data_IF_802876839493
#
_entry.id   IF_802876839493
#
_cell.length_a   1.000
_cell.length_b   1.000
_cell.length_c   1.000
_cell.angle_alpha   90.00
_cell.angle_beta   90.00
_cell.angle_gamma   90.00
#
_symmetry.space_group_name_H-M   'P 1'
#
loop_
_entity.id
_entity.type
_entity.pdbx_description
1 polymer ?
#
# COMPACT_ATOMS: atom_id res chain seq x y z
N UNK A 1 -8.40 13.75 23.72
CA UNK A 1 -7.07 13.87 24.24
C UNK A 1 -6.63 14.48 22.89
N UNK A 2 -6.80 16.17 22.56
CA UNK A 2 -5.80 16.21 21.77
C UNK A 2 -4.38 16.97 21.79
N UNK A 3 -3.41 16.63 21.89
CA UNK A 3 -1.88 16.72 22.20
C UNK A 3 -0.92 16.17 21.31
N UNK A 4 -0.80 16.37 20.15
CA UNK A 4 0.45 16.48 19.30
C UNK A 4 0.36 18.13 18.05
N UNK A 5 0.76 18.93 18.94
CA UNK A 5 0.80 20.25 18.56
C UNK A 5 1.76 20.99 19.58
N UNK A 6 3.09 20.79 18.95
CA UNK A 6 4.21 21.60 19.20
C UNK A 6 5.15 21.26 18.45
N UNK A 7 5.16 21.93 17.28
CA UNK A 7 6.17 22.17 16.28
C UNK A 7 7.03 23.35 16.99
N UNK A 8 7.86 22.87 17.89
CA UNK A 8 8.61 24.06 18.44
C UNK A 8 9.76 24.60 16.72
N UNK A 9 9.58 25.84 16.26
CA UNK A 9 10.17 26.31 15.83
C UNK A 9 10.14 27.24 14.44
N UNK A 10 8.60 26.88 14.07
CA UNK A 10 8.27 27.67 12.82
C UNK A 10 7.71 28.67 12.92
N UNK A 11 7.54 29.43 12.33
CA UNK A 11 6.98 31.00 12.55
C UNK A 11 6.04 30.97 11.42
N UNK A 12 4.63 29.87 11.61
CA UNK A 12 3.67 29.93 10.60
C UNK A 12 2.94 31.54 10.50
N UNK A 13 2.65 31.76 9.29
CA UNK A 13 2.32 32.68 8.62
C UNK A 13 0.51 32.89 9.03
N UNK A 14 -0.80 33.49 9.13
CA UNK A 14 -1.78 33.83 9.25
C UNK A 14 -2.92 32.37 8.42
N UNK A 15 -2.43 32.21 6.74
CA UNK A 15 -2.71 30.83 5.89
C UNK A 15 -2.41 29.94 6.28
N UNK A 16 -1.22 29.31 7.15
CA UNK A 16 -0.39 28.12 7.09
C UNK A 16 -1.72 27.71 8.82
N UNK A 17 -1.92 28.96 9.89
CA UNK A 17 -2.17 28.60 11.07
C UNK A 17 -3.67 28.31 10.92
N UNK A 18 -4.63 28.65 9.84
CA UNK A 18 -5.95 28.77 9.93
C UNK A 18 -5.96 27.44 9.00
N UNK A 19 -5.76 26.78 7.95
CA UNK A 19 -5.16 25.72 7.72
C UNK A 19 -5.11 24.59 8.77
N UNK A 20 -4.36 24.65 9.69
CA UNK A 20 -4.18 23.45 10.70
C UNK A 20 -5.13 23.67 11.41
N UNK A 21 -6.08 25.04 11.93
CA UNK A 21 -7.10 25.14 12.39
C UNK A 21 -8.23 24.50 11.82
N UNK A 22 -8.38 24.35 10.27
CA UNK A 22 -9.47 23.90 9.44
C UNK A 22 -9.59 22.12 9.36
N UNK A 23 -8.37 21.52 9.26
CA UNK A 23 -7.62 20.27 9.27
C UNK A 23 -7.97 19.44 10.59
N UNK A 24 -7.99 18.53 10.47
CA UNK A 24 -7.72 17.63 11.55
C UNK A 24 -6.72 16.38 10.81
N UNK A 25 -5.64 16.03 12.17
CA UNK A 25 -4.74 15.03 11.68
C UNK A 25 -5.43 13.30 11.81
N UNK A 26 -6.01 12.54 10.87
CA UNK A 26 -6.27 11.45 10.99
C UNK A 26 -4.96 10.30 10.30
N UNK A 27 -5.25 8.99 11.23
CA UNK A 27 -4.41 8.21 11.26
C UNK A 27 -4.92 6.82 10.86
N UNK A 28 -4.13 6.43 9.74
CA UNK A 28 -4.85 4.96 9.23
C UNK A 28 -3.34 4.16 8.34
N UNK A 29 -3.77 3.15 7.89
CA UNK A 29 -3.17 1.71 7.78
C UNK A 29 -3.78 1.06 6.62
N UNK A 30 -3.37 1.64 5.37
CA UNK A 30 -3.99 1.18 4.08
C UNK A 30 -2.90 -0.38 3.18
N UNK A 31 -2.28 -0.66 3.73
CA UNK A 31 -1.46 -1.63 3.75
C UNK A 31 -0.80 -2.73 4.66
N UNK A 32 -1.76 -3.93 4.72
CA UNK A 32 -1.44 -4.85 5.77
C UNK A 32 -2.60 -5.83 5.53
N UNK A 33 -2.46 -7.50 6.09
CA UNK A 33 -2.53 -8.46 5.26
C UNK A 33 -3.15 -9.28 6.70
N UNK A 34 -4.32 -9.85 6.04
CA UNK A 34 -4.62 -11.25 7.30
C UNK A 34 -5.46 -12.12 6.04
N UNK A 35 -6.00 -13.44 6.38
CA UNK A 35 -5.98 -15.30 5.99
C UNK A 35 -7.37 -14.66 4.91
N UNK A 36 -7.81 -13.60 4.07
CA UNK A 36 -7.97 -13.42 3.01
C UNK A 36 -7.73 -14.00 2.01
N UNK A 37 -6.36 -13.53 2.13
CA UNK A 37 -5.29 -14.19 1.18
C UNK A 37 -4.27 -15.00 1.80
N UNK A 38 -3.08 -14.98 2.09
CA UNK A 38 -2.27 -15.71 2.19
C UNK A 38 -1.54 -15.14 3.45
N UNK A 39 -1.96 -14.36 4.14
CA UNK A 39 -1.92 -13.68 5.76
C UNK A 39 -2.37 -14.73 6.91
N UNK A 40 -2.51 -14.66 7.93
CA UNK A 40 -2.91 -14.87 9.10
C UNK A 40 -3.73 -13.85 9.82
N UNK A 41 -4.66 -14.75 10.59
CA UNK A 41 -6.07 -13.81 11.31
C UNK A 41 -6.83 -14.21 10.20
N UNK A 42 -8.50 -13.51 10.85
CA UNK A 42 -9.67 -13.18 10.41
C UNK A 42 -9.51 -11.75 9.49
N UNK A 43 -10.70 -11.56 8.57
CA UNK A 43 -10.60 -10.38 8.27
C UNK A 43 -11.46 -9.10 9.70
N UNK A 44 -12.48 -9.90 10.28
CA UNK A 44 -12.92 -9.51 11.46
C UNK A 44 -12.12 -9.10 12.64
N UNK A 45 -10.90 -9.62 12.87
CA UNK A 45 -9.90 -9.70 13.54
C UNK A 45 -8.97 -8.28 13.13
N UNK A 46 -8.67 -7.88 12.29
CA UNK A 46 -8.36 -7.24 11.69
C UNK A 46 -8.59 -5.77 11.41
N UNK A 47 -10.35 -5.81 11.30
CA UNK A 47 -11.12 -4.71 11.50
C UNK A 47 -11.55 -4.21 12.92
N UNK A 48 -12.04 -5.21 14.24
CA UNK A 48 -11.61 -5.22 14.89
C UNK A 48 -10.23 -4.29 15.60
N UNK A 49 -9.20 -4.65 15.27
CA UNK A 49 -7.59 -4.04 15.52
C UNK A 49 -7.67 -2.69 14.91
N UNK A 50 -8.24 -2.38 13.61
CA UNK A 50 -8.15 -1.38 13.22
C UNK A 50 -8.99 -0.06 13.78
N UNK A 51 -10.66 -0.48 14.65
CA UNK A 51 -11.59 -0.10 14.74
C UNK A 51 -10.83 0.61 16.37
N UNK A 52 -9.94 -0.10 17.01
CA UNK A 52 -9.35 0.43 18.31
C UNK A 52 -8.48 1.34 18.12
N UNK A 53 -7.84 1.89 17.15
CA UNK A 53 -6.78 2.79 16.73
C UNK A 53 -6.53 3.80 15.88
N UNK A 54 -7.40 3.19 14.27
CA UNK A 54 -7.00 4.31 13.09
C UNK A 54 -8.31 4.97 13.00
N UNK A 55 -8.26 5.81 12.02
CA UNK A 55 -9.32 6.58 11.79
C UNK A 55 -9.53 6.25 10.37
N UNK A 56 -8.81 5.58 8.86
CA UNK A 56 -9.08 4.97 7.90
C UNK A 56 -8.08 3.74 7.99
N UNK A 57 -8.47 3.06 7.45
CA UNK A 57 -7.45 1.44 6.86
C UNK A 57 -8.40 0.74 5.63
N UNK A 58 -7.18 0.08 5.30
CA UNK A 58 -7.66 -1.22 4.47
C UNK A 58 -7.17 -2.82 4.94
N UNK A 59 -7.76 -4.00 4.06
CA UNK A 59 -6.74 -4.96 4.44
C UNK A 59 -6.66 -5.10 2.51
N UNK A 60 -5.69 -5.04 2.45
CA UNK A 60 -5.03 -5.58 1.42
C UNK A 60 -4.92 -7.55 0.90
N UNK A 61 -5.37 -7.76 -0.37
CA UNK A 61 -5.33 -9.14 -0.64
C UNK A 61 -4.55 -9.07 -1.46
N UNK A 62 -3.33 -9.99 -1.60
CA UNK A 62 -2.16 -10.77 -2.48
C UNK A 62 -2.88 -10.86 -3.37
N UNK A 63 -3.14 -10.40 -5.11
CA UNK A 63 -3.69 -10.45 -6.00
C UNK A 63 -3.24 -11.17 -7.49
N UNK A 64 -2.06 -10.65 -7.87
CA UNK A 64 -1.54 -11.61 -8.88
C UNK A 64 0.05 -11.05 -8.58
N UNK A 65 0.86 -11.77 -9.66
CA UNK A 65 2.30 -11.64 -9.93
C UNK A 65 2.63 -11.48 -11.26
N UNK A 66 1.62 -10.68 -12.19
CA UNK A 66 2.42 -10.78 -13.23
C UNK A 66 3.31 -11.63 -14.25
N UNK A 67 4.16 -11.17 -13.91
CA UNK A 67 5.85 -11.62 -14.62
C UNK A 67 6.38 -12.89 -13.72
N UNK A 68 6.26 -12.98 -12.68
CA UNK A 68 6.76 -14.59 -11.89
C UNK A 68 7.38 -15.70 -12.60
N UNK A 69 6.85 -16.02 -13.77
CA UNK A 69 7.63 -16.96 -14.71
C UNK A 69 8.35 -16.21 -15.84
N UNK A 70 8.43 -15.09 -15.85
CA UNK A 70 9.54 -13.96 -16.78
C UNK A 70 10.79 -14.48 -16.68
N UNK A 71 11.43 -14.42 -15.70
CA UNK A 71 12.51 -15.09 -14.86
C UNK A 71 13.50 -16.63 -15.31
N UNK A 72 13.43 -17.32 -16.02
CA UNK A 72 13.25 -18.54 -15.88
C UNK A 72 14.78 -19.05 -14.92
N UNK A 73 15.13 -18.51 -15.18
CA UNK A 73 16.97 -18.33 -14.48
C UNK A 73 17.11 -17.70 -13.28
N UNK A 74 15.94 -17.35 -13.25
CA UNK A 74 15.67 -16.92 -11.09
C UNK A 74 14.55 -18.21 -10.78
N UNK A 75 15.17 -19.26 -10.42
CA UNK A 75 14.44 -19.62 -9.90
C UNK A 75 13.58 -20.29 -8.99
N UNK A 76 12.84 -19.04 -9.04
CA UNK A 76 11.99 -19.31 -7.91
C UNK A 76 11.39 -20.73 -7.33
N UNK A 77 11.19 -21.61 -5.94
CA UNK A 77 11.06 -22.38 -5.95
C UNK A 77 9.70 -22.99 -6.36
N UNK A 78 8.94 -23.88 -7.16
CA UNK A 78 8.03 -24.30 -7.33
C UNK A 78 6.67 -24.09 -5.85
N UNK A 79 7.31 -24.66 -5.09
CA UNK A 79 5.81 -24.63 -4.11
C UNK A 79 6.09 -23.25 -4.01
N UNK A 80 7.00 -21.99 -3.72
CA UNK A 80 6.77 -20.49 -3.78
C UNK A 80 5.80 -20.10 -4.54
N UNK A 81 6.00 -20.49 -5.68
CA UNK A 81 4.81 -20.00 -6.76
C UNK A 81 3.59 -20.69 -6.67
N UNK A 82 3.31 -22.21 -6.24
CA UNK A 82 2.02 -22.40 -5.56
C UNK A 82 1.59 -21.91 -4.72
N UNK A 83 2.09 -21.50 -3.50
CA UNK A 83 1.79 -21.13 -2.29
C UNK A 83 0.92 -19.86 -2.79
N UNK A 84 1.67 -18.96 -3.54
CA UNK A 84 1.31 -17.61 -3.95
C UNK A 84 0.11 -17.61 -5.28
N UNK A 85 -0.05 -18.61 -5.82
CA UNK A 85 -0.97 -18.62 -6.91
C UNK A 85 -2.19 -19.07 -5.83
N UNK A 86 -1.92 -19.85 -4.88
CA UNK A 86 -3.22 -20.73 -3.95
C UNK A 86 -3.55 -19.18 -2.95
N UNK A 87 -2.87 -18.18 -2.54
CA UNK A 87 -3.34 -17.36 -1.97
C UNK A 87 -4.11 -16.03 -2.96
N UNK A 88 -3.96 -16.00 -3.95
CA UNK A 88 -4.37 -15.24 -5.50
C UNK A 88 -5.52 -15.99 -6.11
N UNK A 89 -5.83 -17.13 -5.50
CA UNK A 89 -7.32 -17.97 -6.04
C UNK A 89 -7.94 -17.50 -4.56
N UNK A 90 -7.55 -17.78 -3.22
CA UNK A 90 -8.19 -17.55 -2.12
C UNK A 90 -8.53 -16.04 -2.08
N UNK A 91 -7.76 -14.86 -2.67
CA UNK A 91 -8.63 -13.58 -2.15
C UNK A 91 -9.60 -13.79 -3.13
N UNK A 92 -10.00 -14.47 -4.58
CA UNK A 92 -10.97 -14.20 -5.26
C UNK A 92 -12.12 -14.91 -4.68
N UNK A 93 -12.00 -15.94 -4.26
CA UNK A 93 -12.90 -16.90 -3.68
C UNK A 93 -13.49 -15.94 -2.38
N UNK A 94 -12.86 -15.11 -1.60
CA UNK A 94 -13.21 -14.55 -0.19
C UNK A 94 -13.38 -12.59 -1.07
N UNK A 95 -13.52 -12.56 -1.91
CA UNK A 95 -13.87 -11.33 -2.44
C UNK A 95 -15.33 -11.01 -2.04
N UNK A 96 -16.20 -11.39 -2.40
CA UNK A 96 -17.55 -10.76 -1.80
C UNK A 96 -17.74 -11.14 -0.28
N UNK A 97 -16.92 -11.66 0.03
CA UNK A 97 -17.36 -11.31 2.21
C UNK A 97 -16.21 -10.54 2.48
N UNK A 98 -15.60 -10.36 1.74
CA UNK A 98 -14.33 -9.25 1.99
C UNK A 98 -15.70 -7.90 1.55
N UNK A 99 -15.47 -7.67 0.70
CA UNK A 99 -16.53 -6.91 0.63
C UNK A 99 -17.77 -6.27 1.43
N UNK A 100 -18.47 -7.41 1.70
CA UNK A 100 -19.45 -6.92 2.93
C UNK A 100 -19.11 -7.15 3.86
N UNK A 101 -17.92 -7.45 4.64
CA UNK A 101 -17.44 -7.20 6.23
C UNK A 101 -17.07 -5.39 5.88
N UNK A 102 -16.38 -5.25 4.86
CA UNK A 102 -15.35 -4.14 4.68
C UNK A 102 -16.49 -3.12 4.15
N UNK A 103 -17.50 -3.33 4.16
CA UNK A 103 -18.92 -1.78 3.66
C UNK A 103 -19.27 -2.03 4.98
N UNK A 104 -19.23 -3.07 6.38
CA UNK A 104 -20.05 -2.94 7.36
C UNK A 104 -19.20 -2.18 8.65
N UNK A 105 -17.62 -2.57 8.37
CA UNK A 105 -16.84 -1.74 9.02
C UNK A 105 -16.65 -0.34 8.67
N UNK A 106 -16.90 0.49 7.69
CA UNK A 106 -17.22 1.80 7.43
C UNK A 106 -18.42 2.44 7.83
N UNK A 107 -18.04 3.58 9.26
CA UNK A 107 -18.75 4.47 9.61
C UNK A 107 -18.11 5.74 9.92
N UNK A 108 -19.12 6.28 10.84
CA UNK A 108 -18.67 8.11 10.75
C UNK A 108 -17.08 7.99 11.93
N UNK A 109 -16.91 6.84 12.12
CA UNK A 109 -15.29 7.04 13.19
C UNK A 109 -14.51 5.95 12.72
N UNK A 110 -14.61 5.50 11.35
CA UNK A 110 -13.45 4.82 10.32
C UNK A 110 -13.96 4.25 9.11
N UNK A 111 -13.26 5.03 8.12
CA UNK A 111 -13.09 5.24 7.08
C UNK A 111 -12.99 3.52 6.56
N UNK A 112 -13.04 2.43 5.78
CA UNK A 112 -12.48 1.49 5.60
C UNK A 112 -12.53 1.60 3.79
N UNK A 113 -10.94 0.99 3.48
CA UNK A 113 -10.83 1.01 1.66
C UNK A 113 -10.78 -0.15 1.31
N UNK A 114 -11.39 -0.63 0.08
CA UNK A 114 -11.06 -2.01 -0.78
C UNK A 114 -9.70 -1.51 -1.10
N UNK A 115 -8.78 -2.94 -1.09
CA UNK A 115 -7.54 -2.80 -1.72
C UNK A 115 -6.60 -4.61 -2.35
N UNK A 116 -6.16 -4.11 -2.77
CA UNK A 116 -5.40 -5.75 -3.47
C UNK A 116 -4.13 -5.42 -3.83
N UNK A 117 -2.75 -6.53 -4.11
CA UNK A 117 -1.77 -6.17 -4.65
C UNK A 117 -1.30 -6.94 -5.12
N UNK A 118 -0.37 -6.20 -6.09
CA UNK A 118 0.53 -6.96 -7.11
C UNK A 118 2.10 -6.78 -6.69
N UNK A 119 2.57 -8.02 -7.06
CA UNK A 119 4.14 -8.56 -7.39
C UNK A 119 4.14 -8.05 -8.74
N UNK A 120 5.46 -7.57 -8.54
CA UNK A 120 6.47 -7.53 -10.09
C UNK A 120 8.18 -7.25 -9.37
N UNK A 121 8.52 -8.25 -10.91
CA UNK A 121 10.03 -8.02 -10.52
C UNK A 121 10.49 -7.30 -11.48
N UNK A 122 9.70 -6.39 -12.67
CA UNK A 122 10.01 -5.35 -13.83
C UNK A 122 9.74 -4.47 -12.59
N UNK A 123 8.60 -4.26 -12.10
CA UNK A 123 8.20 -2.55 -11.43
C UNK A 123 8.33 -2.57 -10.33
N UNK A 124 8.01 -3.40 -9.70
CA UNK A 124 8.16 -3.55 -7.93
C UNK A 124 6.70 -3.51 -7.64
N UNK A 125 6.45 -4.14 -6.13
CA UNK A 125 5.05 -4.45 -6.02
C UNK A 125 4.12 -2.98 -5.93
N UNK A 126 3.21 -2.95 -5.89
CA UNK A 126 2.32 -2.48 -5.81
C UNK A 126 0.71 -2.62 -5.15
N UNK A 127 0.54 -1.77 -4.36
CA UNK A 127 -0.95 -1.60 -3.75
C UNK A 127 -1.96 -0.69 -4.67
N UNK A 128 -2.91 -1.43 -4.89
CA UNK A 128 -3.99 -0.64 -5.86
C UNK A 128 -5.39 -0.48 -4.39
N UNK A 129 -5.09 0.74 -4.13
CA UNK A 129 -6.50 1.00 -2.98
C UNK A 129 -7.98 1.87 -4.16
N UNK A 130 -9.16 1.07 -3.37
CA UNK A 130 -9.59 1.32 -4.17
C UNK A 130 -10.80 2.54 -3.64
N UNK A 131 -11.18 3.94 -3.79
CA UNK A 131 -12.25 4.67 -3.41
C UNK A 131 -13.67 3.83 -3.17
N UNK A 132 -14.00 3.61 -4.09
CA UNK A 132 -15.58 2.78 -4.04
C UNK A 132 -15.61 1.57 -3.73
N UNK A 133 -16.58 1.24 -2.96
CA UNK A 133 -16.91 0.29 -1.73
C UNK A 133 -17.88 -0.82 -2.44
N UNK A 134 -17.37 -0.82 -4.14
CA UNK A 134 -18.44 -1.68 -5.19
C UNK A 134 -17.41 -2.36 -5.82
N UNK A 135 -16.03 -1.63 -5.76
CA UNK A 135 -14.82 -2.14 -6.55
C UNK A 135 -15.03 -3.76 -7.00
N UNK A 136 -14.66 -4.62 -7.89
CA UNK A 136 -14.50 -6.05 -8.42
C UNK A 136 -13.03 -5.78 -8.71
N UNK A 137 -12.13 -6.99 -8.38
CA UNK A 137 -11.32 -7.37 -8.85
C UNK A 137 -11.13 -7.59 -10.37
N UNK A 138 -10.28 -6.77 -11.11
CA UNK A 138 -9.66 -7.45 -12.27
C UNK A 138 -9.74 -8.77 -12.79
N UNK A 139 -10.65 -9.17 -13.79
CA UNK A 139 -10.33 -10.37 -14.40
C UNK A 139 -9.17 -10.75 -14.72
N UNK A 140 -8.80 -12.23 -14.72
CA UNK A 140 -7.87 -12.93 -14.75
C UNK A 140 -7.61 -12.70 -16.56
N UNK A 141 -6.41 -12.36 -17.25
CA UNK A 141 -5.68 -12.40 -18.55
C UNK A 141 -6.64 -14.07 -19.23
N UNK A 142 -7.13 -13.88 -20.03
CA UNK A 142 -7.41 -14.90 -21.05
C UNK A 142 -5.75 -16.21 -21.35
N UNK A 143 -6.71 -17.33 -21.02
CA UNK A 143 -5.54 -18.06 -21.40
C UNK A 143 -4.31 -17.98 -22.70
N UNK A 144 -3.54 -17.93 -22.49
CA UNK A 144 -2.34 -17.39 -23.26
C UNK A 144 -2.11 -16.22 -23.86
N UNK A 145 -2.50 -15.43 -22.80
CA UNK A 145 -2.40 -14.36 -22.94
C UNK A 145 -1.42 -13.54 -22.04
N UNK A 146 -0.66 -12.77 -22.21
CA UNK A 146 0.46 -12.27 -20.98
C UNK A 146 -0.39 -11.54 -20.03
N UNK A 147 -0.03 -11.50 -18.81
CA UNK A 147 -1.02 -10.49 -17.94
C UNK A 147 -0.08 -9.31 -17.69
N UNK A 148 -1.39 -8.43 -18.60
CA UNK A 148 -0.18 -6.77 -18.40
C UNK A 148 -1.22 -6.05 -17.77
N UNK A 149 -1.91 -6.57 -16.92
CA UNK A 149 -2.73 -5.48 -15.61
C UNK A 149 -2.06 -4.39 -14.52
N UNK A 150 -1.07 -5.03 -14.17
CA UNK A 150 -0.22 -3.77 -13.47
C UNK A 150 0.60 -2.75 -14.80
N UNK A 151 0.61 -3.18 -15.55
CA UNK A 151 1.48 -2.63 -16.37
C UNK A 151 0.53 -1.64 -16.89
N UNK A 152 -0.85 -1.91 -17.12
CA UNK A 152 -1.58 -0.61 -17.80
C UNK A 152 -2.24 0.38 -16.78
N UNK A 153 -2.17 -0.02 -15.52
CA UNK A 153 -2.59 0.31 -14.34
C UNK A 153 -0.96 1.92 -14.39
N UNK A 154 0.13 1.34 -14.26
CA UNK A 154 1.37 2.03 -14.12
C UNK A 154 1.19 2.98 -15.28
N UNK A 155 0.81 2.81 -16.53
CA UNK A 155 0.56 3.76 -17.86
C UNK A 155 -0.27 4.70 -17.82
N UNK A 156 -1.59 3.94 -17.59
CA UNK A 156 -2.70 4.99 -18.19
C UNK A 156 -3.45 5.43 -16.70
N UNK A 157 -3.26 5.11 -15.41
CA UNK A 157 -4.07 5.26 -14.60
C UNK A 157 -3.99 6.67 -14.12
N UNK A 158 -4.76 7.56 -13.74
CA UNK A 158 -4.59 8.90 -12.67
C UNK A 158 -5.58 8.78 -11.52
N UNK A 159 -4.87 8.75 -10.72
CA UNK A 159 -5.46 8.61 -9.33
C UNK A 159 -6.54 9.92 -9.25
N UNK A 160 -6.65 10.86 -9.76
CA UNK A 160 -7.77 11.73 -9.54
C UNK A 160 -9.14 11.19 -10.51
N UNK A 161 -8.44 10.74 -12.01
CA UNK A 161 -10.21 10.10 -12.53
C UNK A 161 -10.59 8.99 -12.68
N UNK A 162 -9.54 7.86 -12.15
CA UNK A 162 -10.28 6.86 -12.25
C UNK A 162 -10.80 6.22 -10.52
N UNK A 163 -10.39 6.67 -9.84
CA UNK A 163 -10.46 6.73 -8.07
C UNK A 163 -9.80 5.84 -7.77
N UNK A 164 -8.86 4.80 -8.39
CA UNK A 164 -7.59 4.06 -7.93
C UNK A 164 -6.45 4.75 -7.31
N UNK A 165 -6.00 4.55 -6.26
CA UNK A 165 -4.63 4.94 -5.55
C UNK A 165 -4.15 3.79 -6.11
N UNK A 166 -2.98 3.80 -7.03
CA UNK A 166 -1.92 2.68 -7.06
C UNK A 166 -0.68 3.17 -6.29
N UNK A 167 -0.14 2.26 -5.56
CA UNK A 167 1.51 2.77 -4.96
C UNK A 167 2.55 2.00 -4.75
N UNK A 168 3.46 2.50 -5.25
CA UNK A 168 4.50 1.22 -5.01
C UNK A 168 5.31 1.06 -3.67
N UNK A 169 5.28 -0.40 -2.96
CA UNK A 169 5.18 -0.27 -1.40
C UNK A 169 6.61 -1.06 -0.96
N UNK A 170 7.08 -1.03 0.27
CA UNK A 170 8.40 -1.26 0.27
C UNK A 170 9.56 -1.70 -1.07
N UNK A 171 9.52 -0.23 -1.00
CA UNK A 171 10.42 0.05 -2.43
C UNK A 171 12.10 -0.43 -2.82
N UNK A 172 12.33 -0.16 -1.32
CA UNK A 172 13.72 -0.59 -0.79
C UNK A 172 14.87 -1.79 -1.85
N UNK A 173 13.56 -2.49 -1.98
CA UNK A 173 14.37 -3.63 -2.17
C UNK A 173 15.12 -3.32 -3.83
N UNK A 174 15.96 -4.45 -4.58
CA UNK A 174 16.61 -3.88 -6.02
C UNK A 174 15.40 -4.34 -6.65
N UNK A 175 15.80 -3.36 -8.10
CA UNK A 175 14.55 -3.64 -9.53
C UNK A 175 15.23 -4.69 -9.50
N UNK A 176 14.34 -5.71 -10.25
CA UNK A 176 14.18 -7.25 -11.02
C UNK A 176 14.03 -7.98 -9.41
N UNK A 177 13.82 -7.90 -8.38
CA UNK A 177 13.27 -8.73 -6.75
C UNK A 177 12.75 -7.73 -6.35
N UNK A 178 11.55 -7.12 -6.57
CA UNK A 178 10.46 -6.23 -6.39
C UNK A 178 10.57 -4.91 -5.59
N UNK A 179 11.73 -4.26 -5.86
CA UNK A 179 12.10 -3.28 -5.65
C UNK A 179 11.47 -2.64 -6.48
N UNK A 180 11.01 -0.88 -6.14
CA UNK A 180 10.59 0.13 -7.21
C UNK A 180 11.44 -0.38 -8.24
N UNK A 181 10.78 -0.04 -9.56
CA UNK A 181 11.11 0.93 -11.07
C UNK A 181 10.65 2.26 -10.97
N UNK A 182 11.79 2.89 -10.87
CA UNK A 182 11.83 4.72 -11.33
C UNK A 182 11.61 4.85 -12.37
N UNK A 183 11.96 3.98 -13.76
CA UNK A 183 12.16 4.82 -15.14
C UNK A 183 10.33 4.40 -15.41
N UNK A 184 9.40 3.24 -14.76
CA UNK A 184 8.50 2.99 -15.14
C UNK A 184 7.53 3.88 -13.96
N UNK A 185 7.65 3.90 -13.15
CA UNK A 185 7.12 5.31 -11.96
C UNK A 185 6.45 6.24 -13.06
N UNK A 186 5.19 6.64 -12.43
CA UNK A 186 4.19 7.39 -13.35
C UNK A 186 3.47 8.21 -11.86
N UNK A 187 4.07 9.52 -11.69
CA UNK A 187 2.99 10.18 -10.43
C UNK A 187 1.99 10.33 -10.58
N UNK A 188 1.00 10.14 -11.77
CA UNK A 188 -0.20 10.46 -11.82
C UNK A 188 -1.18 9.12 -11.36
N UNK A 189 -0.46 8.09 -11.56
CA UNK A 189 -0.96 6.61 -11.35
C UNK A 189 -0.81 6.67 -9.31
N UNK A 190 0.47 7.30 -9.20
CA UNK A 190 1.12 6.45 -7.93
C UNK A 190 1.63 8.21 -7.47
N UNK A 191 0.80 9.13 -6.82
CA UNK A 191 0.92 10.11 -6.22
C UNK A 191 1.48 10.25 -4.41
N UNK A 192 1.65 9.06 -4.34
CA UNK A 192 2.05 8.53 -3.25
C UNK A 192 3.16 7.20 -3.24
N UNK A 193 3.91 7.76 -2.34
CA UNK A 193 4.68 6.13 -2.18
C UNK A 193 5.20 5.77 -0.85
N UNK A 194 4.93 4.56 -0.78
CA UNK A 194 4.90 3.80 1.12
C UNK A 194 6.93 3.58 1.00
N UNK A 195 7.04 4.03 1.74
CA UNK A 195 8.45 4.40 2.06
C UNK A 195 8.73 3.73 3.51
N UNK A 196 8.10 3.25 4.31
CA UNK A 196 8.31 2.53 5.64
C UNK A 196 7.53 1.76 5.70
N UNK A 197 7.50 0.31 5.93
CA UNK A 197 6.97 -1.18 6.58
C UNK A 197 7.47 -1.79 7.67
N UNK A 198 6.79 -3.28 7.82
CA UNK A 198 7.65 -4.22 8.59
C UNK A 198 8.94 -4.62 7.76
N UNK A 199 8.74 -4.35 6.24
CA UNK A 199 10.12 -4.53 5.31
C UNK A 199 11.50 -3.43 5.91
N UNK A 200 10.69 -2.38 6.54
CA UNK A 200 12.05 -1.49 6.73
C UNK A 200 12.09 -0.22 6.48
N UNK A 201 13.00 0.64 6.77
CA UNK A 201 12.56 1.90 6.20
C UNK A 201 13.86 2.24 4.60
N UNK A 202 13.01 2.71 3.53
CA UNK A 202 13.44 2.96 2.11
C UNK A 202 13.14 5.01 2.35
N UNK A 203 13.26 5.70 3.64
CA UNK A 203 13.49 7.24 3.06
C UNK A 203 14.61 7.19 2.69
N UNK A 204 15.84 6.61 2.81
CA UNK A 204 17.25 6.86 2.64
C UNK A 204 17.99 5.25 2.54
N UNK A 205 19.51 5.04 1.97
CA UNK A 205 20.15 3.89 2.56
C UNK A 205 20.68 4.05 4.05
N UNK A 206 20.68 5.13 4.76
CA UNK A 206 21.29 4.99 5.86
C UNK A 206 20.16 5.23 6.64
N UNK A 207 19.13 5.06 6.59
CA UNK A 207 18.08 5.06 7.30
C UNK A 207 17.72 3.73 8.23
N UNK A 208 17.22 4.03 9.43
CA UNK A 208 17.83 2.79 10.53
C UNK A 208 16.96 1.82 10.14
N UNK A 209 15.69 1.41 10.25
CA UNK A 209 15.12 0.52 9.82
C UNK A 209 15.46 0.01 8.71
N UNK A 210 16.03 -1.18 9.14
CA UNK A 210 16.92 -2.47 7.75
C UNK A 210 15.94 -3.35 7.04
N UNK A 211 16.16 -3.68 5.97
CA UNK A 211 15.52 -4.52 4.78
C UNK A 211 15.99 -5.76 5.46
N UNK A 212 15.44 -6.77 6.44
CA UNK A 212 15.81 -7.95 6.60
C UNK A 212 15.00 -8.82 6.43
N UNK A 213 14.11 -8.86 5.33
CA UNK A 213 13.43 -9.78 4.64
C UNK A 213 14.06 -10.85 4.02
N UNK A 214 13.03 -11.78 3.29
CA UNK A 214 13.62 -12.53 2.64
C UNK A 214 14.13 -12.33 0.56
N UNK A 215 13.48 -10.75 0.27
CA UNK A 215 13.46 -10.17 -0.86
C UNK A 215 15.53 -9.69 -1.17
N UNK A 216 16.00 -9.75 0.34
CA UNK A 216 17.18 -8.79 -0.48
C UNK A 216 17.54 -7.81 0.64
N UNK A 217 18.62 -7.54 0.27
CA UNK A 217 18.92 -5.98 1.12
C UNK A 217 18.53 -4.70 0.30
N UNK A 218 18.18 -3.56 1.10
CA UNK A 218 18.01 -2.45 0.35
C UNK A 218 18.85 -2.35 -0.83
N UNK A 219 18.41 -1.97 -1.85
CA UNK A 219 19.19 -0.86 -2.82
C UNK A 219 19.28 0.43 -2.34
N UNK A 220 20.43 1.18 -2.27
CA UNK A 220 20.44 2.56 -2.18
C UNK A 220 19.34 3.46 -3.07
N UNK A 221 20.08 3.09 -4.41
CA UNK A 221 18.56 3.93 -5.63
C UNK A 221 17.10 3.76 -5.54
N UNK A 222 16.99 2.54 -4.70
CA UNK A 222 15.35 2.36 -4.99
C UNK A 222 14.98 3.24 -3.46
N UNK A 223 15.05 4.32 -3.22
CA UNK A 223 15.06 5.08 -1.84
C UNK A 223 14.18 6.15 -2.12
N UNK A 224 13.52 6.50 -1.23
CA UNK A 224 12.49 8.17 -1.67
C UNK A 224 14.03 9.19 -1.75
N UNK A 225 14.97 9.30 -1.21
CA UNK A 225 15.85 9.98 -1.49
C UNK A 225 16.22 9.97 -3.23
N UNK A 226 16.22 8.29 -3.46
CA UNK A 226 17.03 8.24 -4.58
C UNK A 226 15.72 8.53 -5.83
N UNK A 227 14.37 8.43 -5.43
CA UNK A 227 13.47 8.96 -6.44
C UNK A 227 13.43 10.45 -6.30
N UNK A 228 13.43 11.28 -5.60
CA UNK A 228 14.03 12.82 -5.03
C UNK A 228 15.00 12.58 -6.18
N UNK A 229 16.06 12.04 -6.25
CA UNK A 229 17.22 12.75 -7.03
C UNK A 229 16.52 12.29 -8.64
N UNK A 230 16.01 11.84 -8.73
CA UNK A 230 15.32 11.61 -10.12
C UNK A 230 14.84 13.02 -10.42
N UNK A 231 14.23 13.38 -9.49
CA UNK A 231 13.05 15.00 -9.65
C UNK A 231 11.60 14.02 -9.98
N UNK A 232 11.66 12.95 -9.06
CA UNK A 232 10.10 12.32 -9.21
C UNK A 232 9.23 13.22 -7.98
N UNK A 233 8.47 13.69 -8.70
CA UNK A 233 7.21 14.55 -7.39
C UNK A 233 6.39 13.04 -7.04
N UNK A 234 6.34 13.05 -5.43
CA UNK A 234 5.21 12.22 -4.50
C UNK A 234 5.05 13.07 -3.34
N UNK A 235 4.12 12.19 -2.59
CA UNK A 235 4.02 12.54 -0.93
C UNK A 235 4.57 10.72 -0.57
N UNK A 236 4.50 10.97 0.69
CA UNK A 236 5.29 9.68 1.16
C UNK A 236 3.99 9.06 2.32
N UNK A 237 4.16 7.65 2.52
CA UNK A 237 3.09 6.89 3.12
C UNK A 237 3.90 5.56 3.97
N UNK A 238 2.82 5.33 5.39
CA UNK A 238 3.87 4.70 6.02
C UNK A 238 2.65 3.35 6.23
N UNK A 239 2.85 2.23 5.99
CA UNK A 239 1.85 1.19 6.44
C UNK A 239 2.82 0.06 6.93
N UNK A 240 1.60 -0.85 8.08
CA UNK A 240 2.43 -1.91 8.20
C UNK A 240 2.87 -3.07 7.29
N UNK A 241 2.18 -3.43 6.53
CA UNK A 241 2.20 -4.51 5.40
C UNK A 241 2.42 -6.06 6.37
N UNK A 242 1.95 -5.89 7.45
CA UNK A 242 2.07 -6.94 8.21
C UNK A 242 1.09 -8.01 8.02
N UNK A 243 1.62 -9.34 7.67
CA UNK A 243 0.58 -10.52 7.68
C UNK A 243 -0.36 -11.24 8.73
N UNK A 244 -0.42 -10.09 9.88
CA UNK A 244 -1.11 -11.27 11.10
C UNK A 244 -2.50 -10.71 11.44
N UNK A 245 -3.29 -9.46 10.68
CA UNK A 245 -4.28 -8.88 10.81
C UNK A 245 -4.41 -8.09 12.19
N UNK A 246 -3.37 -7.51 11.79
CA UNK A 246 -3.03 -6.10 12.70
C UNK A 246 -2.61 -5.12 12.32
N UNK A 247 -3.37 -4.42 11.61
CA UNK A 247 -3.29 -3.41 11.25
C UNK A 247 -3.02 -1.73 11.79
N UNK A 248 -1.90 -1.02 11.55
CA UNK A 248 -1.24 0.12 12.93
C UNK A 248 -0.76 -0.55 13.38
N UNK A 249 0.10 -2.07 13.09
CA UNK A 249 0.94 -2.62 14.32
C UNK A 249 2.17 -1.65 14.89
N UNK A 250 2.76 -1.57 16.07
CA UNK A 250 3.14 -1.23 16.66
C UNK A 250 4.56 -1.28 15.98
N UNK A 251 5.36 -0.21 15.52
CA UNK A 251 7.17 -0.04 15.10
C UNK A 251 7.00 -0.46 12.99
N UNK A 252 5.73 -0.78 12.90
CA UNK A 252 5.85 -0.98 11.64
C UNK A 252 5.11 0.02 10.74
N UNK A 253 4.50 1.47 10.83
CA UNK A 253 4.34 2.41 9.92
C UNK A 253 2.56 2.54 10.21
N UNK A 254 2.86 3.91 9.97
CA UNK A 254 0.90 4.67 9.97
C UNK A 254 1.39 5.77 9.21
N UNK A 255 -0.05 6.09 8.71
CA UNK A 255 0.17 6.91 7.78
C UNK A 255 -1.02 8.36 8.30
N UNK A 256 -0.52 9.59 8.36
CA UNK A 256 -0.74 10.67 8.76
C UNK A 256 -1.38 11.40 7.44
N UNK A 257 -2.92 11.58 7.77
CA UNK A 257 -3.74 12.40 6.89
C UNK A 257 -3.92 13.86 7.12
N UNK A 258 -3.80 15.03 6.65
CA UNK A 258 -4.90 16.27 7.60
C UNK A 258 -5.58 16.48 6.47
N UNK A 259 -6.87 16.31 7.49
CA UNK A 259 -8.13 16.74 6.18
C UNK A 259 -8.93 17.44 7.46
N UNK A 260 -10.06 17.96 6.14
CA UNK A 260 -11.29 18.89 7.43
C UNK A 260 -12.21 17.94 7.85
N UNK A 261 -12.00 16.36 7.14
CA UNK A 261 -13.32 15.47 7.51
C UNK A 261 -12.70 14.26 7.53
N UNK A 262 -12.93 13.45 8.73
CA UNK A 262 -13.33 12.33 8.38
C UNK A 262 -14.19 11.51 7.53
N UNK A 263 -13.71 11.70 6.14
CA UNK A 263 -14.66 10.71 4.98
C UNK A 263 -13.63 10.34 4.28
N UNK A 264 -14.29 9.47 2.98
CA UNK A 264 -13.61 8.92 2.10
C UNK A 264 -12.99 9.73 0.76
N UNK A 265 -13.76 11.12 1.00
CA UNK A 265 -13.10 11.81 0.23
C UNK A 265 -12.29 12.87 0.63
N UNK A 266 -12.11 13.03 1.85
CA UNK A 266 -10.94 14.25 2.67
C UNK A 266 -9.81 12.90 3.02
N UNK A 267 -9.62 11.54 3.32
CA UNK A 267 -8.82 10.53 2.82
C UNK A 267 -8.36 10.36 1.95
#
# INVERSE_FOLDING_TARGET
MKKLLRMKGLKLDAKQKQWLEENNLYVGDVHNHCGISYGYGSLERAIAFASQQLDFFSVTGHFAWPDISKYQDMAIPGDVVAYHKEGFAKLRRNWPEYMRLMNEANNKDLVSFYSYEYHSFDNGDYTVLAKELNTLLPEDPKEGEYDTRLNKIIESNDAKMTKLLAFPHHIGYKTGYRGINWKTYNEKTSPLVEILSMHGSAESYEAQLKYLHTMGPKSGNNTMRGGLNLNNHFGVMANTDHHNASPGSYGFGRTGVYSAALNREGI
#
